data_IF_926579765343
#
_entry.id   IF_926579765343
#
_cell.length_a   1.000
_cell.length_b   1.000
_cell.length_c   1.000
_cell.angle_alpha   90.00
_cell.angle_beta   90.00
_cell.angle_gamma   90.00
#
_symmetry.space_group_name_H-M   'P 1'
#
loop_
_entity.id
_entity.type
_entity.pdbx_description
1 polymer ?
#
# COMPACT_ATOMS: atom_id res chain seq x y z
N UNK A 1 36.58 -28.84 -49.85
CA UNK A 1 36.77 -28.13 -48.19
C UNK A 1 36.04 -27.15 -48.38
N UNK A 2 34.79 -27.07 -48.06
CA UNK A 2 33.99 -25.76 -47.98
C UNK A 2 33.70 -25.32 -45.96
N UNK A 3 34.35 -24.36 -45.24
CA UNK A 3 34.38 -24.12 -44.20
C UNK A 3 32.93 -23.88 -44.26
N UNK A 4 31.88 -24.03 -43.57
CA UNK A 4 30.65 -23.40 -42.96
C UNK A 4 31.07 -22.82 -41.32
N UNK A 5 30.53 -21.34 -41.57
CA UNK A 5 30.39 -20.49 -40.59
C UNK A 5 29.38 -20.07 -39.28
N UNK A 6 29.51 -20.23 -38.14
CA UNK A 6 28.50 -20.23 -37.01
C UNK A 6 27.58 -19.26 -37.20
N UNK A 7 26.39 -19.36 -37.34
CA UNK A 7 25.60 -18.52 -36.84
C UNK A 7 25.42 -18.10 -35.48
N UNK A 8 25.60 -16.74 -35.53
CA UNK A 8 25.97 -16.06 -33.95
C UNK A 8 24.00 -15.61 -34.11
N UNK A 9 23.52 -16.12 -32.80
CA UNK A 9 22.16 -16.12 -32.25
C UNK A 9 21.85 -15.21 -31.16
N UNK A 10 21.92 -13.55 -31.68
CA UNK A 10 21.59 -12.64 -30.91
C UNK A 10 20.51 -12.39 -30.46
N UNK A 11 20.38 -12.72 -28.50
CA UNK A 11 19.09 -13.02 -28.19
C UNK A 11 19.12 -11.57 -28.04
N UNK A 12 17.81 -10.78 -28.02
CA UNK A 12 17.52 -9.09 -27.86
C UNK A 12 17.02 -9.16 -26.77
N UNK A 13 17.54 -8.91 -25.40
CA UNK A 13 16.68 -8.92 -24.54
C UNK A 13 15.94 -7.56 -24.41
N UNK A 14 14.39 -7.41 -24.81
CA UNK A 14 13.63 -6.71 -24.92
C UNK A 14 13.00 -6.16 -23.53
N UNK A 15 13.56 -5.27 -22.57
CA UNK A 15 13.07 -4.63 -21.26
C UNK A 15 11.90 -3.88 -21.29
N UNK A 16 10.74 -4.97 -20.78
CA UNK A 16 9.98 -4.41 -20.64
C UNK A 16 9.89 -3.23 -19.84
N UNK A 17 10.16 -1.73 -20.07
CA UNK A 17 9.55 -0.64 -19.87
C UNK A 17 8.12 -0.79 -18.92
N UNK A 18 7.76 -0.81 -17.26
CA UNK A 18 7.19 -0.57 -16.59
C UNK A 18 6.63 0.49 -16.57
N UNK A 19 5.62 1.17 -16.99
CA UNK A 19 5.03 2.12 -17.16
C UNK A 19 4.86 2.95 -15.60
N UNK A 20 6.16 4.31 -15.57
CA UNK A 20 6.02 4.63 -14.66
C UNK A 20 4.60 5.47 -14.27
N UNK A 21 4.35 5.36 -13.08
CA UNK A 21 3.16 5.91 -12.85
C UNK A 21 3.52 7.62 -12.76
N UNK A 22 3.46 8.07 -13.66
CA UNK A 22 3.25 9.64 -13.84
C UNK A 22 1.92 10.22 -13.58
N UNK A 23 2.05 10.80 -12.64
CA UNK A 23 1.17 11.71 -11.56
C UNK A 23 -0.17 12.21 -12.72
N UNK A 24 -0.96 11.53 -12.94
CA UNK A 24 -2.19 11.79 -13.44
C UNK A 24 -2.90 12.91 -12.35
N UNK A 25 -3.29 14.20 -12.94
CA UNK A 25 -3.93 15.46 -12.31
C UNK A 25 -3.98 15.21 -10.92
N UNK A 26 -4.02 16.06 -9.81
CA UNK A 26 -5.18 16.16 -8.87
C UNK A 26 -6.33 16.69 -9.01
N UNK A 27 -7.32 15.53 -9.24
CA UNK A 27 -8.49 15.47 -9.25
C UNK A 27 -8.41 15.62 -7.50
N UNK A 28 -9.78 15.91 -7.13
CA UNK A 28 -9.68 16.54 -5.56
C UNK A 28 -9.99 15.08 -5.24
N UNK A 29 -8.93 14.54 -4.04
CA UNK A 29 -8.48 12.75 -3.76
C UNK A 29 -9.62 12.63 -2.81
N UNK A 30 -10.39 11.99 -2.54
CA UNK A 30 -11.39 11.07 -1.23
C UNK A 30 -10.24 11.42 -0.19
N UNK A 31 -10.70 12.21 0.96
CA UNK A 31 -10.35 11.71 2.59
C UNK A 31 -11.11 10.23 2.67
N UNK A 32 -11.91 9.84 2.30
CA UNK A 32 -12.32 8.32 2.16
C UNK A 32 -11.87 7.42 1.22
N UNK A 33 -11.21 6.87 1.29
CA UNK A 33 -10.86 5.80 1.08
C UNK A 33 -12.04 4.85 0.27
N UNK A 34 -12.80 4.37 1.46
CA UNK A 34 -13.46 2.92 2.07
C UNK A 34 -14.49 3.58 0.69
N UNK A 35 -15.14 4.88 0.71
CA UNK A 35 -15.92 5.33 -0.23
C UNK A 35 -15.49 5.07 -1.77
N UNK A 36 -14.33 5.77 -1.68
CA UNK A 36 -13.64 5.40 -3.43
C UNK A 36 -13.82 4.00 -3.44
N UNK A 37 -12.92 2.81 -2.75
CA UNK A 37 -12.85 1.57 -3.06
C UNK A 37 -14.13 1.38 -3.76
N UNK A 38 -15.92 1.10 -2.30
CA UNK A 38 -16.75 1.37 -3.10
C UNK A 38 -17.70 1.45 -4.35
N UNK A 39 -17.81 2.80 -3.98
CA UNK A 39 -18.80 3.40 -5.42
C UNK A 39 -17.87 3.93 -6.45
N UNK A 40 -16.48 4.69 -6.48
CA UNK A 40 -15.64 4.79 -7.39
C UNK A 40 -15.78 3.95 -8.60
N UNK A 41 -15.85 4.85 -10.31
CA UNK A 41 -15.54 3.61 -11.12
C UNK A 41 -14.61 3.94 -12.22
N UNK A 42 -13.90 4.71 -11.83
CA UNK A 42 -12.33 5.38 -12.58
C UNK A 42 -11.26 4.21 -12.26
N UNK A 43 -10.48 4.30 -13.26
CA UNK A 43 -9.47 2.60 -13.61
C UNK A 43 -8.56 2.60 -12.51
N UNK A 44 -8.29 3.64 -11.42
CA UNK A 44 -7.43 3.50 -10.28
C UNK A 44 -8.85 3.78 -9.18
N UNK A 45 -8.39 3.21 -7.90
CA UNK A 45 -9.12 4.32 -6.78
C UNK A 45 -7.86 4.93 -6.32
N UNK A 46 -8.53 6.09 -6.32
CA UNK A 46 -7.23 6.88 -5.60
C UNK A 46 -7.94 8.24 -4.69
N UNK A 47 -6.97 8.18 -3.48
CA UNK A 47 -7.44 8.19 -2.56
C UNK A 47 -6.62 9.07 -1.28
N UNK A 48 -6.97 10.31 -0.21
CA UNK A 48 -5.98 10.23 0.31
C UNK A 48 -6.08 9.16 1.84
N UNK A 49 -5.21 8.71 2.50
CA UNK A 49 -5.03 8.05 3.52
C UNK A 49 -4.27 8.80 4.99
N UNK A 50 -5.07 8.92 5.56
CA UNK A 50 -4.44 9.68 7.30
C UNK A 50 -4.47 7.99 8.20
N UNK A 51 -2.98 7.90 8.43
CA UNK A 51 -2.94 7.02 9.59
C UNK A 51 -3.10 7.66 11.03
N UNK A 52 -3.81 7.64 11.57
CA UNK A 52 -3.55 8.26 13.21
C UNK A 52 -3.80 7.07 14.22
N UNK A 53 -2.70 7.30 15.00
CA UNK A 53 -3.42 6.21 16.26
C UNK A 53 -3.57 6.28 17.20
N UNK A 54 -4.93 5.22 18.02
CA UNK A 54 -5.78 5.95 18.73
C UNK A 54 -4.72 5.89 20.05
N UNK A 55 -5.62 6.31 21.28
CA UNK A 55 -4.87 6.45 22.65
C UNK A 55 -4.51 5.14 22.63
N UNK A 56 -4.74 4.02 22.97
CA UNK A 56 -4.17 2.71 23.58
C UNK A 56 -3.01 2.41 22.49
N UNK A 57 -3.17 2.85 21.16
CA UNK A 57 -1.88 2.61 19.76
C UNK A 57 -0.74 3.37 20.67
N UNK A 58 -1.37 5.06 21.10
CA UNK A 58 0.07 5.82 20.89
C UNK A 58 0.49 5.22 22.07
N UNK A 59 -0.10 4.74 23.58
CA UNK A 59 0.60 4.28 24.89
C UNK A 59 1.64 3.06 24.63
N UNK A 60 0.92 2.40 23.66
CA UNK A 60 1.74 0.87 23.15
C UNK A 60 3.20 1.74 22.45
N UNK A 61 3.17 2.57 21.40
CA UNK A 61 4.23 3.32 20.95
C UNK A 61 5.23 3.82 21.40
N UNK A 62 4.33 4.36 23.38
CA UNK A 62 5.12 5.18 23.48
C UNK A 62 6.19 3.94 24.56
N UNK A 63 5.74 2.96 24.76
CA UNK A 63 6.42 2.01 25.77
C UNK A 63 6.98 1.79 24.84
N UNK A 64 6.78 0.97 23.74
CA UNK A 64 7.55 0.18 22.25
C UNK A 64 9.21 1.21 22.71
N UNK A 65 8.70 2.35 22.54
CA UNK A 65 10.13 3.56 22.07
C UNK A 65 10.62 4.30 23.29
N UNK A 66 10.53 3.37 24.29
CA UNK A 66 11.04 3.81 25.79
C UNK A 66 10.66 5.44 25.99
N UNK A 67 9.42 5.56 26.03
CA UNK A 67 8.97 7.38 26.33
C UNK A 67 9.44 8.14 25.50
N UNK A 68 10.40 7.70 24.26
CA UNK A 68 10.68 8.60 22.99
C UNK A 68 10.19 8.90 22.29
N UNK A 69 9.21 7.95 21.58
CA UNK A 69 8.39 8.58 20.66
C UNK A 69 6.53 8.71 21.59
N UNK A 70 6.14 9.66 21.15
CA UNK A 70 4.69 10.13 21.83
C UNK A 70 3.65 9.96 20.99
N UNK A 71 3.56 10.35 19.57
CA UNK A 71 3.03 10.22 18.55
C UNK A 71 3.63 9.99 17.08
N UNK A 72 2.65 9.82 16.32
CA UNK A 72 2.72 9.87 14.82
C UNK A 72 1.80 10.07 14.15
N UNK A 73 1.81 10.63 12.93
CA UNK A 73 0.14 10.46 12.15
C UNK A 73 0.57 10.63 10.70
N UNK A 74 0.55 9.83 9.78
CA UNK A 74 0.94 9.50 8.72
C UNK A 74 0.00 10.34 7.61
N UNK A 75 -0.04 10.94 6.16
CA UNK A 75 -0.84 11.07 4.85
C UNK A 75 0.01 10.63 4.03
N UNK A 76 -0.50 10.44 2.72
CA UNK A 76 -0.06 9.59 2.02
C UNK A 76 -1.57 9.40 0.71
N UNK A 77 -0.66 9.44 -0.35
CA UNK A 77 -2.03 9.18 -1.68
C UNK A 77 -2.43 7.69 -1.99
N UNK A 78 -2.83 7.22 -2.16
CA UNK A 78 -3.11 5.65 -2.41
C UNK A 78 -3.55 5.54 -3.73
N UNK A 79 -3.00 5.29 -4.48
CA UNK A 79 -3.42 5.06 -5.99
C UNK A 79 -2.84 3.34 -6.45
N UNK A 80 -4.08 3.54 -6.69
CA UNK A 80 -4.26 1.20 -6.90
C UNK A 80 -5.28 1.07 -8.28
N UNK A 81 -4.31 0.64 -8.98
CA UNK A 81 -5.22 0.23 -10.59
C UNK A 81 -6.52 -0.69 -10.06
N UNK A 82 -7.51 -0.31 -10.30
CA UNK A 82 -8.75 -1.32 -9.91
C UNK A 82 -8.42 -2.89 -10.73
N UNK A 83 -7.53 -2.82 -12.10
CA UNK A 83 -7.24 -3.66 -12.97
C UNK A 83 -6.32 -5.31 -12.13
N UNK A 84 -5.47 -4.06 -11.21
CA UNK A 84 -4.65 -5.07 -10.13
C UNK A 84 -5.18 -5.24 -8.96
N UNK A 85 -6.62 -5.27 -8.38
CA UNK A 85 -7.32 -5.82 -7.58
C UNK A 85 -7.85 -6.69 -8.24
N UNK A 86 -8.41 -6.87 -9.74
CA UNK A 86 -8.97 -7.77 -9.98
C UNK A 86 -8.32 -8.96 -10.46
N UNK A 87 -7.00 -8.55 -10.82
CA UNK A 87 -6.18 -9.80 -10.82
C UNK A 87 -5.76 -10.48 -9.68
N UNK A 88 -5.82 -9.93 -8.53
CA UNK A 88 -5.35 -10.47 -7.18
C UNK A 88 -6.77 -11.50 -6.68
N UNK A 89 -7.99 -10.75 -7.56
CA UNK A 89 -9.22 -11.85 -6.70
C UNK A 89 -9.52 -12.75 -7.61
N UNK A 90 -9.14 -12.68 -8.90
CA UNK A 90 -9.60 -13.78 -9.72
C UNK A 90 -8.60 -14.49 -9.14
N UNK A 91 -7.28 -14.63 -8.83
CA UNK A 91 -6.17 -15.72 -8.60
C UNK A 91 -6.56 -16.96 -7.48
N UNK A 92 -6.16 -17.86 -7.49
CA UNK A 92 -6.66 -19.17 -6.05
C UNK A 92 -5.60 -18.47 -5.09
N UNK A 93 -4.51 -18.50 -5.46
CA UNK A 93 -3.39 -18.15 -4.11
C UNK A 93 -2.66 -17.06 -4.76
N UNK A 94 -2.56 -15.53 -4.26
CA UNK A 94 -1.61 -14.69 -4.88
C UNK A 94 -1.55 -13.81 -3.51
N UNK A 95 -0.47 -13.16 -3.76
CA UNK A 95 0.44 -11.99 -3.44
C UNK A 95 0.81 -10.57 -3.71
N UNK A 96 -0.47 -9.68 -3.95
CA UNK A 96 -0.73 -8.84 -4.10
C UNK A 96 0.28 -7.63 -3.71
N UNK A 97 1.45 -7.14 -4.78
CA UNK A 97 2.51 -5.66 -3.78
C UNK A 97 2.34 -4.61 -4.29
N UNK A 98 1.63 -3.76 -3.66
CA UNK A 98 1.54 -2.27 -3.77
C UNK A 98 3.09 -1.60 -4.56
N UNK A 99 3.20 -0.61 -5.52
CA UNK A 99 4.09 0.02 -5.54
C UNK A 99 4.66 1.21 -5.01
N UNK A 100 5.34 1.36 -4.44
CA UNK A 100 5.70 2.21 -3.28
C UNK A 100 5.26 3.42 -3.78
N UNK A 101 4.42 4.18 -2.36
CA UNK A 101 3.62 5.15 -2.74
C UNK A 101 4.20 6.41 -1.49
N UNK A 102 4.53 7.53 -1.71
CA UNK A 102 5.10 8.46 -1.08
C UNK A 102 4.08 8.98 0.42
N UNK A 103 4.76 8.97 1.59
CA UNK A 103 4.04 8.89 2.48
C UNK A 103 4.27 10.13 3.22
N UNK A 104 3.92 11.20 3.87
CA UNK A 104 4.56 12.21 4.52
C UNK A 104 4.27 11.87 6.28
N UNK A 105 5.04 11.53 6.99
CA UNK A 105 4.66 11.50 8.35
C UNK A 105 5.65 12.46 9.20
N UNK A 106 4.08 12.96 10.11
CA UNK A 106 4.96 13.76 11.36
C UNK A 106 5.28 13.27 12.65
N UNK A 107 6.01 13.15 13.33
CA UNK A 107 6.54 12.39 14.32
C UNK A 107 6.42 13.53 15.78
N UNK A 108 6.13 13.22 16.48
CA UNK A 108 6.00 13.93 18.27
C UNK A 108 6.76 13.03 18.83
N UNK A 109 7.81 13.76 19.25
CA UNK A 109 8.46 12.97 20.52
C UNK A 109 8.56 13.98 21.71
N UNK A 110 9.11 13.01 22.65
CA UNK A 110 9.02 13.89 24.41
C UNK A 110 9.62 15.51 24.02
N UNK A 111 10.62 15.63 23.11
CA UNK A 111 11.34 17.50 22.61
C UNK A 111 10.82 17.98 21.67
N UNK A 112 10.03 17.30 20.75
CA UNK A 112 9.71 17.91 19.58
C UNK A 112 9.09 17.03 18.63
N UNK A 113 8.47 18.33 17.67
CA UNK A 113 7.91 17.91 16.40
C UNK A 113 8.53 17.86 15.42
N UNK A 114 8.44 16.63 14.29
CA UNK A 114 9.11 17.18 12.85
C UNK A 114 8.35 16.49 11.54
N UNK A 115 8.41 16.62 10.90
CA UNK A 115 8.21 15.97 9.42
C UNK A 115 9.26 15.06 9.01
N UNK A 116 9.10 13.81 8.34
CA UNK A 116 9.53 12.69 7.63
C UNK A 116 8.85 12.32 6.28
N UNK A 117 10.00 11.48 5.22
CA UNK A 117 8.95 11.32 4.35
C UNK A 117 9.56 10.14 4.38
N UNK A 118 8.59 8.87 3.67
CA UNK A 118 8.94 7.88 3.36
C UNK A 118 8.34 7.08 2.20
N UNK A 119 8.39 6.05 2.30
CA UNK A 119 7.22 4.89 1.37
C UNK A 119 6.50 3.71 1.75
N UNK A 120 5.59 3.65 1.04
CA UNK A 120 4.27 2.80 2.13
C UNK A 120 4.18 1.88 0.56
N UNK A 121 4.29 0.74 1.09
CA UNK A 121 4.30 0.01 0.29
C UNK A 121 3.58 -1.80 0.64
N UNK A 122 1.73 -1.40 0.76
CA UNK A 122 1.45 -2.93 0.93
C UNK A 122 1.23 -4.02 0.17
N UNK A 123 1.11 -4.62 0.99
CA UNK A 123 1.41 -6.80 0.75
C UNK A 123 0.29 -6.81 1.06
N UNK A 124 -0.31 -7.97 0.39
CA UNK A 124 -2.02 -8.66 0.96
C UNK A 124 -1.63 -9.88 -0.21
N UNK A 125 -1.96 -10.93 1.07
CA UNK A 125 -1.75 -12.45 0.76
C UNK A 125 -3.60 -12.68 0.10
N UNK A 126 -3.75 -13.34 -0.32
CA UNK A 126 -5.53 -13.57 -0.65
C UNK A 126 -5.00 -15.46 -0.99
N UNK A 127 -6.37 -15.84 -0.31
CA UNK A 127 -6.19 -17.79 -0.30
C UNK A 127 -7.66 -17.59 -0.71
N UNK A 128 -7.89 -18.54 -1.69
CA UNK A 128 -9.10 -19.06 -2.03
C UNK A 128 -9.87 -17.76 -2.78
N UNK A 129 -9.51 -16.67 -2.54
CA UNK A 129 -9.91 -15.52 -3.39
C UNK A 129 -10.28 -14.71 -2.01
N UNK A 130 -10.03 -15.11 -0.85
CA UNK A 130 -9.97 -14.19 0.44
C UNK A 130 -8.42 -13.45 0.76
N UNK A 131 -8.69 -12.59 1.10
CA UNK A 131 -7.30 -11.41 1.90
C UNK A 131 -7.11 -12.63 3.28
N UNK A 132 -6.30 -13.05 3.70
CA UNK A 132 -5.98 -13.83 4.84
C UNK A 132 -4.41 -12.50 5.55
N UNK A 133 -3.55 -12.09 4.85
CA UNK A 133 -2.83 -11.12 5.46
C UNK A 133 -2.39 -9.88 4.21
N UNK A 134 -2.58 -9.37 5.51
CA UNK A 134 -1.83 -7.50 5.28
C UNK A 134 -0.67 -6.96 5.84
N UNK A 135 0.86 -6.77 5.37
CA UNK A 135 1.38 -5.86 5.91
C UNK A 135 1.62 -4.99 5.09
N UNK A 136 1.66 -3.15 6.01
CA UNK A 136 1.78 -1.75 5.40
C UNK A 136 2.55 -1.60 4.60
N UNK A 137 4.13 -2.18 4.95
CA UNK A 137 5.40 -2.06 4.19
C UNK A 137 5.58 -0.66 4.47
N UNK A 138 5.83 -0.19 5.52
CA UNK A 138 6.34 1.07 5.63
C UNK A 138 8.04 1.21 5.80
N UNK A 139 8.35 1.96 5.20
CA UNK A 139 9.80 1.81 5.00
C UNK A 139 10.31 3.29 4.56
N UNK A 140 11.66 3.44 4.03
CA UNK A 140 12.69 4.46 3.38
C UNK A 140 12.47 5.64 4.07
N UNK A 141 12.27 5.57 5.45
CA UNK A 141 12.06 6.69 5.98
C UNK A 141 13.53 7.95 6.05
N UNK A 142 12.92 9.20 5.41
CA UNK A 142 14.04 10.17 5.80
C UNK A 142 13.95 11.23 6.33
N UNK A 143 14.59 12.14 6.84
CA UNK A 143 14.52 13.11 7.38
C UNK A 143 14.81 12.86 9.35
N UNK A 144 15.16 11.50 9.80
CA UNK A 144 15.33 10.95 10.62
C UNK A 144 16.15 10.04 10.88
N UNK A 145 17.36 9.48 12.11
CA UNK A 145 18.30 8.71 12.07
C UNK A 145 17.36 7.38 12.58
N UNK A 146 17.93 5.94 12.06
CA UNK A 146 17.93 4.99 12.40
C UNK A 146 17.04 4.62 13.81
N UNK A 147 17.92 5.18 14.63
CA UNK A 147 17.12 4.97 15.85
C UNK A 147 15.51 5.25 16.14
N UNK A 148 15.40 6.11 15.50
CA UNK A 148 13.87 6.66 15.60
C UNK A 148 13.15 6.10 14.32
N UNK A 149 13.54 6.08 13.47
CA UNK A 149 12.68 5.27 12.47
C UNK A 149 12.35 3.85 12.92
N UNK A 150 12.91 3.12 13.37
CA UNK A 150 13.19 1.97 13.94
C UNK A 150 11.82 1.58 14.11
N UNK A 151 11.76 1.95 15.24
CA UNK A 151 10.58 1.68 16.42
C UNK A 151 9.07 2.55 15.36
N UNK A 152 9.24 3.18 14.84
CA UNK A 152 7.78 3.69 14.06
C UNK A 152 7.67 2.85 13.10
N UNK A 153 8.68 1.95 12.51
CA UNK A 153 8.23 1.35 11.24
C UNK A 153 8.18 -0.25 11.36
N UNK A 154 8.63 -0.23 12.63
CA UNK A 154 8.17 -1.66 13.31
C UNK A 154 7.18 -2.33 13.90
N UNK A 155 6.57 -0.60 14.48
CA UNK A 155 5.41 -0.33 15.11
C UNK A 155 4.19 -0.75 13.92
N UNK A 156 4.07 0.28 12.89
CA UNK A 156 3.31 0.64 11.91
C UNK A 156 3.15 -0.77 10.70
N UNK A 157 4.25 -1.19 10.48
CA UNK A 157 4.27 -2.76 10.33
C UNK A 157 3.72 -4.31 10.53
N UNK A 158 3.90 -3.75 12.26
CA UNK A 158 2.94 -5.19 13.24
C UNK A 158 1.90 -4.86 13.61
N UNK A 159 1.00 -3.99 13.43
CA UNK A 159 -0.10 -3.03 14.02
C UNK A 159 -1.42 -3.97 13.35
N UNK A 160 -2.02 -4.32 14.39
CA UNK A 160 -2.99 -5.40 14.06
C UNK A 160 -4.29 -4.44 13.13
N UNK A 161 -4.29 -3.21 13.83
CA UNK A 161 -5.49 -2.63 13.40
C UNK A 161 -5.28 -1.94 11.95
N UNK A 162 -4.01 -1.62 11.32
CA UNK A 162 -3.84 -1.39 9.76
C UNK A 162 -3.91 -2.67 9.41
N UNK A 163 -3.35 -3.63 9.89
CA UNK A 163 -3.49 -5.00 8.94
C UNK A 163 -4.93 -5.60 8.85
N UNK A 164 -6.02 -5.48 9.68
CA UNK A 164 -7.15 -6.07 10.22
C UNK A 164 -8.04 -5.19 9.26
N UNK A 165 -8.05 -2.91 8.89
CA UNK A 165 -8.63 -2.85 8.41
C UNK A 165 -8.04 -3.32 7.17
N UNK A 166 -6.92 -3.29 6.31
CA UNK A 166 -6.69 -3.76 5.33
C UNK A 166 -7.54 -4.55 4.79
N UNK A 167 -7.51 -5.65 5.52
CA UNK A 167 -8.24 -7.20 5.48
C UNK A 167 -9.72 -6.79 4.97
N UNK A 168 -10.11 -6.07 6.45
CA UNK A 168 -11.67 -5.35 5.91
C UNK A 168 -12.18 -5.15 4.59
N UNK A 169 -11.31 -4.19 4.66
CA UNK A 169 -11.76 -3.16 3.03
C UNK A 169 -11.35 -4.24 1.86
N UNK A 170 -10.29 -4.76 1.79
CA UNK A 170 -10.00 -5.83 0.26
C UNK A 170 -11.14 -6.93 0.21
N UNK A 171 -11.87 -7.46 1.48
CA UNK A 171 -12.72 -8.53 1.46
C UNK A 171 -14.03 -7.36 1.27
N UNK A 172 -14.36 -6.16 2.15
CA UNK A 172 -15.74 -5.64 1.30
C UNK A 172 -15.81 -5.60 0.10
N UNK A 173 -14.34 -5.19 -0.51
CA UNK A 173 -14.37 -4.63 -2.14
C UNK A 173 -14.89 -5.77 -2.99
N UNK A 174 -14.73 -6.98 -2.41
CA UNK A 174 -15.63 -8.34 -2.94
C UNK A 174 -16.46 -8.24 -2.98
N UNK A 175 -17.25 -8.70 -1.73
CA UNK A 175 -18.54 -8.78 -1.43
C UNK A 175 -19.17 -7.76 -1.94
N UNK A 176 -18.63 -6.24 -2.39
CA UNK A 176 -19.54 -5.31 -3.39
C UNK A 176 -19.46 -6.35 -4.38
N UNK A 177 -18.24 -5.82 -5.42
CA UNK A 177 -18.12 -6.40 -6.54
C UNK A 177 -19.09 -7.56 -6.69
N UNK A 178 -19.43 -8.70 -5.73
CA UNK A 178 -19.92 -9.87 -6.55
C UNK A 178 -21.40 -9.52 -6.18
N UNK A 179 -22.30 -8.54 -5.80
CA UNK A 179 -23.53 -8.32 -5.30
C UNK A 179 -23.74 -7.30 -6.26
N UNK A 180 -22.80 -5.89 -6.58
CA UNK A 180 -23.10 -4.95 -8.06
C UNK A 180 -22.45 -6.05 -9.28
N UNK A 181 -22.22 -7.21 -9.59
CA UNK A 181 -21.76 -7.73 -10.75
C UNK A 181 -23.24 -8.26 -11.26
N UNK A 182 -24.23 -8.63 -10.17
CA UNK A 182 -25.30 -9.33 -10.69
C UNK A 182 -26.17 -8.21 -11.13
N UNK A 183 -26.02 -8.09 -12.79
CA UNK A 183 -26.89 -6.73 -13.79
C UNK A 183 -28.34 -7.13 -13.15
N UNK A 184 -29.18 -5.87 -13.35
CA UNK A 184 -30.44 -6.62 -13.02
C UNK A 184 -31.14 -7.31 -14.24
N UNK A 185 -31.77 -8.43 -14.25
CA UNK A 185 -32.39 -9.23 -14.88
C UNK A 185 -33.57 -8.52 -15.81
N UNK A 186 -32.92 -7.05 -16.96
CA UNK A 186 -34.16 -6.71 -17.32
C UNK A 186 -34.33 -7.67 -19.07
#
# INVERSE_FOLDING_TARGET
>A
MKRGGPLALTFVFAVASHPAFAGAPAAALSEDCFAEVETGTGPDIACLFRLQPSAAERAELETGSRGYVKDFACRMTVRIARAEIDKALAAVDYAFKSPEQPVVCTITTYKSTFDVTGTFAPEVTFKNGVAVSATPGLGNIKGITRVISWPVVQFVNRWPSVREGMLTIVNAYKTHKAKGGAKPKT
#
